data_IF_479825716107
#
_entry.id   IF_479825716107
#
_cell.length_a   1.000
_cell.length_b   1.000
_cell.length_c   1.000
_cell.angle_alpha   90.00
_cell.angle_beta   90.00
_cell.angle_gamma   90.00
#
_symmetry.space_group_name_H-M   'P 1'
#
loop_
_entity.id
_entity.type
_entity.pdbx_description
1 polymer ?
#
# COMPACT_ATOMS: atom_id res chain seq x y z
N UNK A 1 -6.45 25.51 -6.28
CA UNK A 1 -5.51 25.32 -7.54
C UNK A 1 -6.40 23.92 -8.28
N UNK A 2 -6.41 24.13 -9.29
CA UNK A 2 -6.91 23.13 -10.61
C UNK A 2 -5.91 22.32 -10.93
N UNK A 3 -6.32 20.92 -10.67
CA UNK A 3 -5.17 19.70 -10.56
C UNK A 3 -5.13 19.79 -12.15
N UNK A 4 -3.78 19.94 -12.84
CA UNK A 4 -3.30 19.80 -13.85
C UNK A 4 -3.54 18.47 -14.47
N UNK A 5 -4.82 18.01 -15.47
CA UNK A 5 -4.58 16.88 -15.71
C UNK A 5 -3.52 16.30 -17.03
N UNK A 6 -3.48 14.97 -17.23
CA UNK A 6 -2.12 14.37 -18.10
C UNK A 6 -2.01 14.86 -19.50
N UNK A 7 -3.17 15.05 -19.89
CA UNK A 7 -2.80 15.98 -21.29
C UNK A 7 -3.30 17.50 -21.69
N UNK A 8 -3.77 17.93 -20.29
CA UNK A 8 -3.15 19.17 -20.60
C UNK A 8 -2.52 20.31 -21.05
N UNK A 9 -2.03 21.17 -21.70
CA UNK A 9 -1.21 22.07 -21.75
C UNK A 9 -0.22 22.16 -20.45
N UNK A 10 1.02 22.18 -20.21
CA UNK A 10 1.88 22.20 -19.21
C UNK A 10 1.86 23.71 -18.75
N UNK A 11 1.76 24.31 -17.55
CA UNK A 11 2.09 25.14 -17.10
C UNK A 11 2.87 26.07 -16.89
N UNK A 12 4.17 25.56 -17.07
CA UNK A 12 5.53 25.80 -17.11
C UNK A 12 5.57 26.56 -18.62
N UNK A 13 4.89 26.71 -19.45
CA UNK A 13 4.37 27.24 -20.76
C UNK A 13 5.81 26.76 -21.82
N UNK A 14 5.83 25.10 -21.86
CA UNK A 14 6.77 24.66 -22.61
C UNK A 14 5.82 24.30 -24.21
N UNK A 15 4.49 25.01 -24.00
CA UNK A 15 3.42 24.63 -24.87
C UNK A 15 3.26 22.93 -25.48
N UNK A 16 3.76 21.97 -24.51
CA UNK A 16 3.72 20.36 -24.61
C UNK A 16 2.60 20.14 -23.77
N UNK A 17 2.20 18.77 -23.51
CA UNK A 17 1.04 18.36 -23.27
C UNK A 17 1.30 17.95 -21.49
N UNK A 18 1.24 18.21 -19.99
CA UNK A 18 1.97 18.05 -19.39
C UNK A 18 2.43 16.93 -19.18
N UNK A 19 2.35 15.29 -19.29
CA UNK A 19 2.60 14.11 -19.42
C UNK A 19 4.04 14.46 -19.90
N UNK A 20 4.42 15.28 -21.12
CA UNK A 20 5.47 14.61 -21.48
C UNK A 20 6.55 15.89 -20.98
N UNK A 21 5.99 16.86 -20.28
CA UNK A 21 6.74 17.90 -19.19
C UNK A 21 7.18 17.52 -18.32
N UNK A 22 6.47 18.53 -17.37
CA UNK A 22 6.76 18.50 -15.87
C UNK A 22 6.09 17.14 -15.22
N UNK A 23 5.32 16.16 -15.47
CA UNK A 23 4.38 14.96 -15.19
C UNK A 23 5.67 14.25 -14.41
N UNK A 24 7.00 13.83 -15.73
CA UNK A 24 7.76 13.37 -14.76
C UNK A 24 8.80 14.18 -13.72
N UNK A 25 9.35 15.05 -13.50
CA UNK A 25 9.37 15.98 -12.07
C UNK A 25 8.77 15.84 -11.73
N UNK A 26 7.97 15.73 -11.39
CA UNK A 26 6.64 15.89 -10.68
C UNK A 26 6.13 14.71 -9.78
N UNK A 27 6.68 13.78 -10.17
CA UNK A 27 6.64 12.28 -10.22
C UNK A 27 8.01 12.14 -9.05
N UNK A 28 8.83 12.69 -9.74
CA UNK A 28 10.63 12.17 -8.41
C UNK A 28 10.46 13.25 -7.45
N UNK A 29 9.57 14.31 -7.51
CA UNK A 29 9.40 14.71 -6.36
C UNK A 29 8.68 14.48 -5.47
N UNK A 30 7.19 14.08 -6.02
CA UNK A 30 6.23 13.03 -5.07
C UNK A 30 7.17 11.61 -4.46
N UNK A 31 8.45 11.01 -5.18
CA UNK A 31 8.50 9.73 -4.36
C UNK A 31 9.80 10.43 -3.74
N UNK A 32 10.60 11.70 -3.64
CA UNK A 32 11.52 12.43 -2.86
C UNK A 32 10.75 12.83 -1.57
N UNK A 33 9.70 13.43 -1.62
CA UNK A 33 8.51 13.87 -0.78
C UNK A 33 8.39 12.74 0.45
N UNK A 34 7.75 11.06 0.22
CA UNK A 34 7.84 10.12 0.47
C UNK A 34 8.30 9.48 1.34
N UNK A 35 9.75 9.73 1.52
CA UNK A 35 11.05 9.13 1.98
C UNK A 35 12.02 10.23 2.23
N UNK A 36 12.23 11.07 3.62
CA UNK A 36 13.48 11.87 3.58
C UNK A 36 14.63 10.95 3.46
N UNK A 37 15.57 11.88 2.58
CA UNK A 37 16.72 11.43 2.14
C UNK A 37 17.62 10.55 3.68
N UNK A 38 16.75 11.03 4.87
CA UNK A 38 17.76 10.67 5.96
C UNK A 38 17.30 10.00 6.67
N UNK A 39 15.60 8.68 6.15
CA UNK A 39 14.97 7.59 6.62
C UNK A 39 14.18 8.00 7.91
N UNK A 40 14.54 9.29 8.04
CA UNK A 40 13.80 9.30 9.69
C UNK A 40 12.64 10.12 10.02
N UNK A 41 11.33 9.39 9.75
CA UNK A 41 9.95 9.56 9.91
C UNK A 41 9.83 9.00 11.09
N UNK A 42 10.11 10.55 12.01
CA UNK A 42 10.11 10.20 13.55
C UNK A 42 8.39 10.05 13.70
N UNK A 43 8.10 9.04 13.82
CA UNK A 43 6.81 8.50 14.66
C UNK A 43 6.62 8.60 15.91
N UNK A 44 6.29 9.75 16.57
CA UNK A 44 6.58 9.97 18.35
C UNK A 44 4.98 8.92 18.97
N UNK A 45 5.26 7.64 19.06
CA UNK A 45 4.19 6.58 19.61
C UNK A 45 4.86 7.29 21.19
N UNK A 46 3.19 7.57 22.12
CA UNK A 46 3.31 8.15 23.34
C UNK A 46 2.52 6.64 23.63
N UNK A 47 3.15 5.96 24.48
CA UNK A 47 2.44 4.84 24.78
C UNK A 47 1.43 5.35 26.08
N UNK A 48 0.24 5.26 25.77
CA UNK A 48 -1.16 5.41 26.84
C UNK A 48 -0.94 4.92 28.22
N UNK A 49 0.09 4.85 29.08
CA UNK A 49 -0.46 3.87 29.74
C UNK A 49 -1.39 3.78 30.52
N UNK A 50 -1.70 2.71 30.73
CA UNK A 50 -3.60 2.58 31.12
C UNK A 50 -3.80 3.46 31.98
N UNK A 51 -4.45 4.57 31.83
CA UNK A 51 -5.53 4.86 33.02
C UNK A 51 -7.09 5.11 32.27
N UNK A 52 -8.07 5.22 32.28
CA UNK A 52 -9.32 4.68 32.17
C UNK A 52 -10.10 5.72 31.27
N UNK A 53 -9.67 6.82 31.04
CA UNK A 53 -10.23 7.73 31.12
C UNK A 53 -9.62 8.59 29.40
N UNK A 54 -8.96 7.69 28.37
CA UNK A 54 -8.47 8.53 27.89
C UNK A 54 -9.30 8.11 26.13
N UNK A 55 -11.14 7.54 26.85
CA UNK A 55 -12.38 7.25 25.88
C UNK A 55 -12.95 8.62 25.53
N UNK A 56 -12.61 9.64 25.11
CA UNK A 56 -13.32 11.10 24.58
C UNK A 56 -13.36 11.68 23.15
N UNK A 57 -11.99 11.37 22.57
CA UNK A 57 -11.80 12.54 21.66
C UNK A 57 -11.27 11.60 20.24
N UNK A 58 -11.31 10.33 20.23
CA UNK A 58 -11.78 10.04 18.69
C UNK A 58 -13.26 8.47 19.05
N UNK A 59 -14.16 9.57 18.33
CA UNK A 59 -14.95 8.89 17.80
C UNK A 59 -14.59 7.91 16.90
N UNK A 60 -14.30 6.93 17.09
CA UNK A 60 -14.00 5.64 16.50
C UNK A 60 -15.13 4.87 16.57
N UNK A 61 -15.80 5.14 15.51
CA UNK A 61 -16.78 3.87 14.54
C UNK A 61 -15.89 3.34 13.51
N UNK A 62 -14.65 3.16 14.06
CA UNK A 62 -13.48 2.28 13.43
C UNK A 62 -14.25 0.42 13.29
N UNK A 63 -14.72 0.28 12.23
CA UNK A 63 -15.27 -1.09 12.01
C UNK A 63 -13.96 -1.59 12.00
N UNK A 64 -13.82 -2.28 13.10
CA UNK A 64 -13.03 -3.36 12.84
C UNK A 64 -13.02 -4.32 11.53
N UNK A 65 -11.93 -3.90 10.80
CA UNK A 65 -11.57 -5.07 9.88
C UNK A 65 -11.79 -6.53 10.43
N UNK A 66 -12.44 -6.73 11.20
CA UNK A 66 -12.77 -8.74 10.92
C UNK A 66 -12.56 -9.82 9.56
N UNK A 67 -11.31 -9.19 9.10
CA UNK A 67 -10.81 -10.30 8.01
C UNK A 67 -11.43 -12.07 8.73
N UNK A 68 -12.13 -12.00 7.66
CA UNK A 68 -12.58 -13.90 7.86
C UNK A 68 -11.62 -14.63 7.90
N UNK A 69 -11.02 -15.21 9.40
CA UNK A 69 -9.60 -15.77 9.35
C UNK A 69 -10.66 -16.98 9.43
N UNK A 70 -10.52 -17.75 7.79
CA UNK A 70 -10.43 -19.19 7.49
C UNK A 70 -10.25 -20.38 8.30
N UNK A 71 -11.37 -20.37 8.89
CA UNK A 71 -11.15 -21.53 10.16
C UNK A 71 -10.15 -22.78 9.65
N UNK A 72 -10.57 -23.53 8.38
CA UNK A 72 -10.20 -23.92 7.27
C UNK A 72 -8.35 -23.87 7.27
N UNK A 73 -8.01 -22.43 6.85
CA UNK A 73 -6.45 -22.59 6.63
C UNK A 73 -5.74 -21.84 8.06
N UNK A 74 -6.65 -21.81 9.05
CA UNK A 74 -5.86 -21.56 10.53
C UNK A 74 -5.72 -23.57 10.74
N UNK A 75 -6.44 -24.61 10.54
CA UNK A 75 -6.43 -25.94 10.81
C UNK A 75 -5.21 -26.30 10.21
N UNK A 76 -5.70 -26.08 8.57
CA UNK A 76 -4.31 -26.64 7.52
C UNK A 76 -3.31 -26.11 8.10
N UNK A 77 -2.81 -25.09 8.47
CA UNK A 77 -1.29 -24.40 8.92
C UNK A 77 -1.07 -25.31 10.14
N UNK A 78 -1.94 -25.42 11.24
CA UNK A 78 -1.66 -26.19 13.10
C UNK A 78 -1.34 -27.69 12.61
N UNK A 79 -1.55 -28.36 11.06
CA UNK A 79 -1.58 -29.55 10.94
C UNK A 79 -0.66 -30.07 10.16
N UNK A 80 -0.26 -28.71 9.21
CA UNK A 80 1.54 -28.83 8.75
C UNK A 80 2.61 -28.51 9.80
N UNK A 81 2.17 -27.79 10.56
CA UNK A 81 3.48 -27.48 11.88
C UNK A 81 3.40 -28.57 12.44
N UNK A 82 2.61 -29.11 12.87
CA UNK A 82 2.48 -30.60 13.69
C UNK A 82 3.22 -31.79 12.83
N UNK A 83 2.89 -31.58 12.04
CA UNK A 83 3.83 -32.16 10.93
C UNK A 83 5.37 -32.34 10.20
N UNK A 84 5.33 -31.18 10.47
CA UNK A 84 7.02 -30.92 10.09
C UNK A 84 6.95 -30.68 8.36
N UNK A 85 5.41 -30.61 8.18
CA UNK A 85 5.26 -30.91 6.41
C UNK A 85 5.62 -29.48 5.79
N UNK A 86 7.08 -28.52 6.13
CA UNK A 86 7.12 -27.75 5.49
C UNK A 86 7.50 -27.72 4.40
N UNK A 87 6.46 -28.42 3.17
CA UNK A 87 6.86 -28.14 1.66
C UNK A 87 6.36 -26.67 1.00
N UNK A 88 7.75 -26.10 0.78
CA UNK A 88 8.11 -25.47 -0.24
C UNK A 88 7.04 -24.95 -1.24
N UNK A 89 6.20 -24.34 -1.28
CA UNK A 89 5.38 -24.10 -2.35
C UNK A 89 6.03 -23.92 -3.52
N UNK A 90 6.76 -24.47 -4.57
CA UNK A 90 7.31 -24.45 -5.93
C UNK A 90 6.33 -23.52 -6.75
N UNK A 91 6.76 -22.22 -6.87
CA UNK A 91 5.60 -21.10 -7.54
C UNK A 91 5.90 -21.69 -9.19
N UNK A 92 5.92 -23.05 -9.44
CA UNK A 92 5.67 -23.44 -10.83
C UNK A 92 3.95 -22.94 -11.26
N UNK A 93 3.79 -21.37 -11.68
CA UNK A 93 3.08 -20.55 -12.16
C UNK A 93 3.84 -21.21 -13.96
N UNK A 94 2.90 -21.79 -14.13
CA UNK A 94 2.78 -21.69 -15.52
C UNK A 94 1.88 -21.04 -16.02
N UNK A 95 2.99 -20.34 -16.94
CA UNK A 95 2.33 -19.31 -17.67
C UNK A 95 0.80 -19.63 -18.18
N UNK A 96 -0.04 -19.36 -18.10
CA UNK A 96 -1.33 -19.47 -18.82
C UNK A 96 -1.24 -19.02 -19.99
N UNK A 97 -1.84 -19.05 -21.48
CA UNK A 97 -1.39 -18.76 -22.43
C UNK A 97 -2.41 -17.67 -23.10
N UNK A 98 -2.56 -16.44 -23.06
CA UNK A 98 -3.04 -15.61 -23.45
C UNK A 98 -3.24 -16.00 -24.56
N UNK A 99 -5.18 -16.19 -24.88
CA UNK A 99 -5.61 -15.70 -25.87
C UNK A 99 -5.50 -14.76 -26.93
N UNK A 100 -4.50 -14.62 -27.92
CA UNK A 100 -4.25 -13.95 -28.71
C UNK A 100 -5.85 -14.22 -29.50
N UNK A 101 -7.14 -12.73 -29.41
CA UNK A 101 -7.99 -12.89 -30.26
C UNK A 101 -7.21 -12.02 -31.71
N UNK A 102 -8.28 -12.31 -32.63
CA UNK A 102 -7.74 -11.60 -34.00
C UNK A 102 -8.50 -10.33 -34.01
#
# INVERSE_FOLDING_TARGET
>A
MTKVGRNDPCPCGSGKKYKNCCMKKDQEEQTAVKYTPSGKRKFKATVLGGSEKALSVFGRSSPTPQAPVDSDALARLKYRMANKDYRVEETSQEPLPFPFKP
#
